data_IF_666189199274
#
_entry.id   IF_666189199274
#
_cell.length_a   1.000
_cell.length_b   1.000
_cell.length_c   1.000
_cell.angle_alpha   90.00
_cell.angle_beta   90.00
_cell.angle_gamma   90.00
#
_symmetry.space_group_name_H-M   'P 1'
#
loop_
_entity.id
_entity.type
_entity.pdbx_description
1 polymer ?
#
# COMPACT_ATOMS: atom_id res chain seq x y z
N UNK A 1 103.14 20.30 -62.83
CA UNK A 1 102.78 19.48 -62.56
C UNK A 1 101.72 18.34 -63.38
N UNK A 2 102.46 16.94 -63.96
CA UNK A 2 102.41 16.53 -64.93
C UNK A 2 100.59 15.94 -64.97
N UNK A 3 99.77 15.88 -65.51
CA UNK A 3 98.81 15.38 -65.80
C UNK A 3 98.80 13.94 -66.39
N UNK A 4 98.48 12.49 -65.78
CA UNK A 4 99.31 11.52 -66.15
C UNK A 4 97.41 10.86 -66.88
N UNK A 5 97.67 11.15 -68.75
CA UNK A 5 96.32 11.10 -69.25
C UNK A 5 96.01 9.24 -69.00
N UNK A 6 94.87 8.61 -68.44
CA UNK A 6 94.62 7.01 -68.29
C UNK A 6 94.87 6.53 -69.85
N UNK A 7 95.30 5.55 -70.14
CA UNK A 7 95.62 4.77 -71.58
C UNK A 7 93.65 4.20 -71.50
N UNK A 8 93.60 4.05 -73.08
CA UNK A 8 92.38 3.60 -73.64
C UNK A 8 91.71 2.09 -73.09
N UNK A 9 92.42 1.53 -72.53
CA UNK A 9 92.42 0.13 -71.87
C UNK A 9 91.80 0.60 -70.40
N UNK A 10 92.43 1.29 -69.56
CA UNK A 10 92.00 1.52 -68.19
C UNK A 10 91.03 2.25 -68.01
N UNK A 11 90.40 3.31 -69.05
CA UNK A 11 89.00 3.92 -69.09
C UNK A 11 87.75 3.02 -69.24
N UNK A 12 87.93 1.61 -70.53
CA UNK A 12 86.90 0.48 -70.67
C UNK A 12 87.11 -0.24 -69.40
N UNK A 13 88.45 -0.25 -68.77
CA UNK A 13 88.12 -1.37 -67.50
C UNK A 13 87.64 -0.42 -66.07
N UNK A 14 87.84 1.11 -65.92
CA UNK A 14 86.39 1.59 -64.91
C UNK A 14 85.21 1.69 -65.58
N UNK A 15 84.89 1.87 -66.87
CA UNK A 15 83.59 1.83 -67.10
C UNK A 15 82.57 0.67 -66.89
N UNK A 16 83.06 -0.37 -66.70
CA UNK A 16 82.91 -1.79 -66.97
C UNK A 16 82.34 -1.87 -65.29
N UNK A 17 83.55 -1.43 -64.42
CA UNK A 17 83.24 -1.15 -63.28
C UNK A 17 82.15 -0.55 -62.24
N UNK A 18 82.48 0.86 -62.95
CA UNK A 18 81.21 1.36 -62.57
C UNK A 18 79.77 1.08 -63.47
N UNK A 19 79.52 0.64 -64.04
CA UNK A 19 78.34 -0.23 -64.87
C UNK A 19 78.19 -1.46 -63.97
N UNK A 20 78.91 -2.16 -63.70
CA UNK A 20 78.74 -3.29 -62.54
C UNK A 20 78.50 -2.52 -61.44
N UNK A 21 79.03 -1.70 -61.03
CA UNK A 21 78.44 -0.95 -59.29
C UNK A 21 76.93 -0.40 -58.98
N UNK A 22 77.09 0.53 -60.53
CA UNK A 22 75.48 1.03 -60.86
C UNK A 22 74.46 -0.45 -61.32
N UNK A 23 75.00 -1.38 -61.58
CA UNK A 23 74.02 -2.43 -61.76
C UNK A 23 73.54 -2.95 -60.20
N UNK A 24 74.76 -3.11 -59.31
CA UNK A 24 74.19 -3.78 -57.82
C UNK A 24 73.55 -3.16 -57.15
N UNK A 25 74.28 -1.63 -57.56
CA UNK A 25 73.30 -0.57 -56.39
C UNK A 25 71.44 -0.38 -57.47
N UNK A 26 71.64 -0.87 -58.16
CA UNK A 26 69.75 -0.84 -58.80
C UNK A 26 69.68 -2.47 -58.52
N UNK A 27 70.00 -3.38 -58.09
CA UNK A 27 69.39 -5.22 -57.88
C UNK A 27 69.51 -4.67 -56.02
N UNK A 28 70.60 -3.80 -55.73
CA UNK A 28 70.23 -3.53 -54.08
C UNK A 28 68.99 -2.71 -53.70
N UNK A 29 68.69 -2.23 -54.66
CA UNK A 29 67.53 -1.21 -54.34
C UNK A 29 66.12 -1.54 -54.92
N UNK A 30 65.96 -2.60 -55.78
CA UNK A 30 65.22 -3.45 -56.55
C UNK A 30 65.31 -4.72 -55.07
N UNK A 31 65.65 -5.37 -54.61
CA UNK A 31 65.76 -5.77 -53.63
C UNK A 31 65.06 -5.08 -52.23
N UNK A 32 65.86 -4.09 -52.24
CA UNK A 32 65.52 -3.42 -50.47
C UNK A 32 64.04 -2.57 -51.04
N UNK A 33 63.13 -2.73 -52.10
CA UNK A 33 62.04 -2.27 -52.51
C UNK A 33 61.17 -3.52 -52.51
N UNK A 34 61.43 -4.67 -52.69
CA UNK A 34 60.70 -5.28 -52.75
C UNK A 34 60.81 -6.38 -51.44
N UNK A 35 61.85 -6.10 -50.77
CA UNK A 35 62.03 -6.27 -48.86
C UNK A 35 60.96 -5.54 -47.84
N UNK A 36 61.02 -3.88 -48.83
CA UNK A 36 60.01 -2.67 -47.87
C UNK A 36 58.85 -3.22 -48.40
N UNK A 37 58.53 -3.84 -49.15
CA UNK A 37 56.93 -3.92 -49.80
C UNK A 37 56.41 -5.29 -48.91
N UNK A 38 57.01 -5.99 -48.70
CA UNK A 38 56.41 -7.05 -47.42
C UNK A 38 56.28 -6.98 -46.65
N UNK A 39 56.72 -5.83 -45.75
CA UNK A 39 56.67 -5.41 -44.36
C UNK A 39 55.66 -4.16 -43.87
N UNK A 40 55.23 -3.87 -45.16
CA UNK A 40 53.54 -2.92 -44.54
C UNK A 40 52.62 -3.40 -44.96
N UNK A 41 52.28 -4.90 -44.84
CA UNK A 41 50.76 -5.24 -44.23
C UNK A 41 50.93 -4.95 -42.76
N UNK A 42 50.65 -3.58 -42.23
CA UNK A 42 50.12 -3.34 -41.05
C UNK A 42 48.95 -4.45 -40.84
N UNK A 43 49.40 -5.53 -39.88
CA UNK A 43 48.28 -6.19 -39.76
C UNK A 43 47.58 -5.35 -38.50
N UNK A 44 46.31 -4.66 -38.83
CA UNK A 44 45.16 -3.81 -38.21
C UNK A 44 44.88 -4.89 -37.33
N UNK A 45 45.23 -5.52 -36.25
CA UNK A 45 44.76 -6.09 -35.28
C UNK A 45 43.12 -5.83 -35.31
N UNK A 46 42.53 -7.07 -35.33
CA UNK A 46 41.17 -7.10 -34.81
C UNK A 46 40.55 -6.32 -34.32
N UNK A 47 39.63 -5.52 -34.09
CA UNK A 47 39.16 -4.67 -33.09
C UNK A 47 38.34 -5.70 -31.67
N UNK A 48 38.50 -5.94 -30.91
CA UNK A 48 37.54 -6.82 -30.09
C UNK A 48 36.61 -6.03 -28.89
N UNK A 49 35.89 -6.57 -28.43
CA UNK A 49 34.87 -6.31 -27.86
C UNK A 49 34.68 -7.12 -26.49
N UNK A 50 35.15 -6.86 -25.05
CA UNK A 50 34.44 -7.98 -24.36
C UNK A 50 33.20 -7.48 -24.06
N UNK A 51 32.38 -8.89 -23.84
CA UNK A 51 31.24 -8.55 -23.96
C UNK A 51 30.24 -8.41 -22.29
N UNK A 52 29.81 -7.17 -21.76
CA UNK A 52 29.53 -7.02 -20.45
C UNK A 52 27.95 -7.15 -20.63
N UNK A 53 27.29 -6.92 -19.58
CA UNK A 53 26.22 -7.16 -19.27
C UNK A 53 25.71 -5.26 -19.16
N UNK A 54 24.76 -5.15 -20.18
CA UNK A 54 24.58 -3.75 -19.54
C UNK A 54 24.30 -2.77 -18.52
N UNK A 55 24.79 -1.44 -18.35
CA UNK A 55 24.71 -1.04 -16.95
C UNK A 55 23.32 -0.83 -16.55
N UNK A 56 22.94 -0.98 -15.18
CA UNK A 56 21.96 -0.88 -14.45
C UNK A 56 21.36 -0.13 -14.19
N UNK A 57 19.48 0.17 -14.50
CA UNK A 57 18.72 1.25 -14.65
C UNK A 57 18.60 1.94 -13.34
N UNK A 58 18.94 3.05 -12.76
CA UNK A 58 18.70 3.86 -11.69
C UNK A 58 17.93 4.97 -11.61
N UNK A 59 16.72 5.00 -10.47
CA UNK A 59 15.79 5.09 -10.51
C UNK A 59 15.65 6.44 -8.94
N UNK A 60 15.28 7.32 -8.74
CA UNK A 60 15.08 8.04 -7.75
C UNK A 60 13.55 7.87 -7.04
N UNK A 61 13.90 7.13 -5.90
CA UNK A 61 12.47 7.02 -5.42
C UNK A 61 12.60 7.71 -3.44
N UNK A 62 11.10 7.91 -3.06
CA UNK A 62 11.16 7.85 -1.62
C UNK A 62 10.42 6.73 -0.87
N UNK A 63 11.23 6.74 0.52
CA UNK A 63 10.46 5.65 1.13
C UNK A 63 8.94 6.75 1.67
N UNK A 64 8.06 5.78 1.28
CA UNK A 64 6.84 6.21 2.21
C UNK A 64 5.95 4.74 2.78
N UNK A 65 4.81 5.75 3.84
CA UNK A 65 4.59 4.41 4.54
C UNK A 65 3.06 3.87 3.89
N UNK A 66 2.96 2.71 3.99
CA UNK A 66 2.27 1.55 3.19
C UNK A 66 1.13 1.77 3.27
N UNK A 67 0.55 2.65 4.45
CA UNK A 67 -0.89 3.01 4.89
C UNK A 67 -0.27 4.42 5.53
N UNK A 68 -1.26 5.28 5.44
CA UNK A 68 -1.59 6.44 6.40
C UNK A 68 -3.11 6.67 6.42
N UNK A 69 -3.19 6.83 7.83
CA UNK A 69 -4.82 7.19 8.02
C UNK A 69 -4.52 8.26 8.92
N UNK A 70 -5.45 9.44 8.31
CA UNK A 70 -5.90 10.49 9.23
C UNK A 70 -7.38 10.65 10.12
N UNK A 71 -7.08 11.14 11.12
CA UNK A 71 -8.51 11.51 11.99
C UNK A 71 -8.73 12.72 11.95
N UNK A 72 -9.62 13.09 11.66
CA UNK A 72 -10.10 14.75 11.89
C UNK A 72 -11.29 14.39 13.52
N UNK A 73 -11.18 15.83 13.62
CA UNK A 73 -12.33 16.38 14.34
C UNK A 73 -13.76 16.39 13.75
N UNK A 74 -14.68 15.47 14.65
CA UNK A 74 -16.36 15.43 14.56
C UNK A 74 -16.71 16.23 15.22
N UNK A 75 -16.90 17.62 14.49
CA UNK A 75 -18.79 18.02 15.47
C UNK A 75 -19.72 17.78 15.73
N UNK A 76 -20.02 16.61 15.24
CA UNK A 76 -21.17 15.32 15.41
C UNK A 76 -21.30 15.03 16.58
N UNK A 77 -19.77 14.40 17.25
CA UNK A 77 -19.40 13.79 18.62
C UNK A 77 -19.41 14.54 19.77
N UNK A 78 -19.68 16.15 19.21
CA UNK A 78 -19.11 16.79 20.68
C UNK A 78 -18.07 17.36 20.44
N UNK A 79 -17.35 17.78 21.47
CA UNK A 79 -16.25 18.24 22.14
C UNK A 79 -15.31 17.15 22.39
N UNK A 80 -13.67 17.43 21.80
CA UNK A 80 -12.71 16.30 21.75
C UNK A 80 -12.54 16.63 23.38
N UNK A 81 -12.47 15.79 24.27
CA UNK A 81 -12.50 15.73 25.95
C UNK A 81 -11.16 15.02 26.37
N UNK A 82 -10.56 14.11 25.47
CA UNK A 82 -8.78 13.69 25.71
C UNK A 82 -8.25 13.26 24.78
N UNK A 83 -6.85 13.30 24.46
CA UNK A 83 -6.23 12.51 23.64
C UNK A 83 -5.72 11.46 23.95
N UNK A 84 -6.19 10.52 23.65
CA UNK A 84 -5.57 9.26 24.68
C UNK A 84 -3.81 8.80 24.25
N UNK A 85 -3.45 9.30 23.69
CA UNK A 85 -2.33 8.81 23.08
C UNK A 85 -1.05 10.06 23.54
N UNK A 86 0.03 9.90 23.32
CA UNK A 86 1.24 10.42 22.74
C UNK A 86 1.70 10.74 21.68
N UNK A 87 1.87 11.74 21.59
CA UNK A 87 2.97 12.19 20.19
C UNK A 87 4.48 11.57 19.69
N UNK A 88 3.88 10.70 18.54
CA UNK A 88 5.29 9.59 18.18
C UNK A 88 4.90 7.89 19.00
N UNK A 89 4.06 7.77 19.52
CA UNK A 89 3.32 6.74 19.86
C UNK A 89 3.26 5.74 18.96
N UNK A 90 3.66 4.62 19.35
CA UNK A 90 3.10 3.29 18.38
C UNK A 90 1.54 2.76 19.27
N UNK A 91 1.31 2.44 17.98
CA UNK A 91 -0.41 2.29 18.52
C UNK A 91 -1.19 0.87 17.63
N UNK A 92 -1.84 0.31 18.11
CA UNK A 92 -2.43 -1.20 17.50
C UNK A 92 -3.37 -0.54 16.94
N UNK A 93 -4.15 -1.68 16.24
CA UNK A 93 -5.69 -1.80 15.49
C UNK A 93 -6.50 -1.09 16.47
N UNK A 94 -7.50 -0.75 16.50
CA UNK A 94 -8.70 -0.58 18.06
C UNK A 94 -7.73 -0.12 18.64
N UNK A 95 -7.10 0.81 18.64
CA UNK A 95 -6.26 1.53 20.18
C UNK A 95 -6.84 3.03 20.36
N UNK A 96 -7.79 3.21 21.20
CA UNK A 96 -8.50 4.68 21.49
C UNK A 96 -6.92 5.77 21.70
N UNK A 97 -7.62 6.76 20.53
CA UNK A 97 -7.46 7.71 20.41
C UNK A 97 -7.81 9.01 20.68
N UNK A 98 -9.00 8.89 20.49
CA UNK A 98 -9.56 10.34 21.06
C UNK A 98 -10.86 10.33 21.47
N UNK A 99 -10.96 11.24 22.80
CA UNK A 99 -12.31 10.55 23.66
C UNK A 99 -13.17 11.84 23.06
N UNK A 100 -14.03 12.01 23.08
CA UNK A 100 -15.28 12.78 22.69
C UNK A 100 -16.41 13.43 24.21
N UNK A 101 -16.79 14.13 24.55
CA UNK A 101 -17.84 14.71 24.83
C UNK A 101 -19.07 15.42 24.65
N UNK A 102 -20.18 15.01 24.10
CA UNK A 102 -21.50 15.84 23.72
C UNK A 102 -21.91 16.46 24.91
N UNK A 103 -21.84 17.58 25.33
CA UNK A 103 -22.41 18.51 26.30
C UNK A 103 -24.16 18.18 26.10
N UNK A 104 -24.71 18.69 24.87
CA UNK A 104 -26.23 18.70 24.42
C UNK A 104 -26.29 17.61 24.78
N UNK A 105 -25.80 16.22 25.06
CA UNK A 105 -26.65 14.76 25.13
C UNK A 105 -26.36 14.63 26.21
N UNK A 106 -25.72 15.70 27.03
CA UNK A 106 -25.45 15.74 28.32
C UNK A 106 -26.93 16.20 29.02
N UNK A 107 -26.79 17.21 28.98
CA UNK A 107 -28.17 18.13 29.45
C UNK A 107 -29.49 17.48 28.95
N UNK A 108 -29.31 17.28 27.92
CA UNK A 108 -30.81 16.47 27.64
C UNK A 108 -30.95 14.65 28.52
N UNK A 109 -29.32 14.20 28.69
CA UNK A 109 -29.96 13.33 29.76
C UNK A 109 -30.32 13.73 30.88
N UNK A 110 -29.41 14.92 31.48
CA UNK A 110 -30.19 15.36 33.10
C UNK A 110 -31.96 15.82 33.01
N UNK A 111 -32.32 16.18 31.93
CA UNK A 111 -33.39 16.84 31.40
C UNK A 111 -33.86 15.50 31.65
N UNK A 112 -34.14 14.66 31.19
CA UNK A 112 -35.05 13.34 30.84
C UNK A 112 -35.01 12.64 32.11
N UNK A 113 -33.62 12.55 33.08
CA UNK A 113 -33.31 12.06 34.51
C UNK A 113 -34.39 12.74 35.44
N UNK A 114 -34.78 14.11 35.07
CA UNK A 114 -35.78 14.71 36.04
C UNK A 114 -37.13 14.22 35.80
N UNK A 115 -37.61 13.61 34.91
CA UNK A 115 -39.13 12.75 34.17
C UNK A 115 -38.99 11.87 35.00
N UNK A 116 -37.92 10.74 34.74
CA UNK A 116 -37.97 9.73 35.75
C UNK A 116 -37.92 9.49 37.55
N UNK A 117 -38.00 10.65 37.45
CA UNK A 117 -38.38 10.63 39.34
C UNK A 117 -39.53 10.68 39.66
N UNK A 118 -40.44 11.40 38.43
CA UNK A 118 -41.61 11.90 38.71
C UNK A 118 -42.32 10.40 38.19
N UNK A 119 -41.77 9.95 37.16
CA UNK A 119 -42.30 8.61 36.31
C UNK A 119 -42.10 7.19 38.23
N UNK A 120 -41.01 7.18 38.50
CA UNK A 120 -40.50 6.60 40.02
C UNK A 120 -42.08 6.69 41.05
N UNK A 121 -41.67 8.28 41.07
CA UNK A 121 -43.49 8.50 42.22
C UNK A 121 -44.94 8.35 41.73
N UNK A 122 -44.90 7.97 39.41
CA UNK A 122 -46.35 7.20 39.72
C UNK A 122 -46.17 6.14 40.10
N UNK A 123 -45.53 5.15 40.01
CA UNK A 123 -45.29 3.82 39.98
C UNK A 123 -45.58 3.85 41.61
N UNK A 124 -44.95 4.14 42.13
CA UNK A 124 -44.59 4.34 43.67
C UNK A 124 -46.48 4.47 44.08
N UNK A 125 -46.84 5.43 43.52
CA UNK A 125 -48.46 5.55 44.17
C UNK A 125 -49.42 5.40 43.43
N UNK A 126 -49.19 4.04 42.05
CA UNK A 126 -50.06 3.20 41.83
C UNK A 126 -49.64 1.69 42.32
N UNK A 127 -48.78 1.36 42.90
CA UNK A 127 -48.34 0.69 43.92
C UNK A 127 -49.64 0.63 45.14
N UNK A 128 -49.11 1.49 45.82
CA UNK A 128 -50.11 2.19 46.86
C UNK A 128 -51.08 1.74 46.60
N UNK A 129 -51.83 2.31 45.92
CA UNK A 129 -53.84 2.10 45.28
C UNK A 129 -53.70 0.74 45.06
N UNK A 130 -52.81 -0.07 44.70
CA UNK A 130 -53.27 -1.74 44.33
C UNK A 130 -53.02 -2.09 45.63
N UNK A 131 -52.55 -1.72 46.96
CA UNK A 131 -52.60 -1.85 48.57
C UNK A 131 -53.84 -2.28 48.69
N UNK A 132 -53.94 -1.19 48.61
CA UNK A 132 -55.36 -0.44 49.13
C UNK A 132 -56.45 -1.11 48.77
N UNK A 133 -56.86 -1.12 46.82
CA UNK A 133 -57.41 -2.14 46.10
C UNK A 133 -57.78 -3.70 47.11
N UNK A 134 -56.41 -3.84 47.04
CA UNK A 134 -56.70 -5.88 47.78
C UNK A 134 -56.81 -5.69 49.37
N UNK A 135 -56.08 -4.65 50.01
CA UNK A 135 -56.48 -4.43 51.03
C UNK A 135 -58.33 -4.67 51.48
N UNK A 136 -58.81 -4.01 50.57
CA UNK A 136 -60.56 -3.90 50.45
C UNK A 136 -61.07 -4.53 49.97
N UNK A 137 -60.52 -5.49 48.85
CA UNK A 137 -61.02 -7.00 48.50
C UNK A 137 -60.86 -7.84 49.97
N UNK A 138 -59.61 -7.94 50.44
CA UNK A 138 -59.95 -8.88 51.44
C UNK A 138 -60.93 -8.21 52.88
N UNK A 139 -61.29 -7.73 52.89
CA UNK A 139 -62.02 -7.03 53.78
C UNK A 139 -63.24 -7.38 53.64
N UNK A 140 -63.89 -7.15 52.41
CA UNK A 140 -65.26 -7.41 51.78
C UNK A 140 -65.70 -8.94 51.47
N UNK A 141 -64.14 -9.82 51.10
CA UNK A 141 -64.35 -11.06 51.13
C UNK A 141 -64.42 -11.95 52.45
N UNK A 142 -63.92 -11.31 53.47
CA UNK A 142 -63.87 -11.28 54.49
C UNK A 142 -65.62 -11.10 55.76
N UNK A 143 -66.10 -10.53 55.12
CA UNK A 143 -67.88 -10.16 55.40
C UNK A 143 -68.30 -10.89 54.76
N UNK A 144 -68.62 -11.46 53.54
CA UNK A 144 -69.03 -12.35 52.69
C UNK A 144 -69.11 -13.56 53.23
N UNK A 145 -67.94 -14.36 53.58
CA UNK A 145 -67.57 -15.45 54.32
C UNK A 145 -68.00 -15.44 55.71
N UNK A 146 -68.50 -14.07 56.71
CA UNK A 146 -69.08 -13.88 57.83
C UNK A 146 -70.31 -13.98 57.38
N UNK A 147 -70.97 -13.79 56.32
CA UNK A 147 -72.62 -14.03 56.34
C UNK A 147 -72.78 -15.05 55.71
N UNK A 148 -71.84 -15.44 54.60
CA UNK A 148 -72.51 -16.46 54.65
C UNK A 148 -72.39 -17.88 55.51
N UNK A 149 -71.59 -18.09 56.44
CA UNK A 149 -70.96 -18.73 57.51
C UNK A 149 -72.56 -18.58 58.38
N UNK A 150 -72.90 -17.54 58.67
CA UNK A 150 -74.20 -17.33 59.65
C UNK A 150 -75.56 -17.24 58.97
N UNK A 151 -75.78 -17.32 57.49
CA UNK A 151 -76.55 -18.07 56.85
C UNK A 151 -76.48 -19.73 56.89
N UNK A 152 -75.93 -20.47 56.51
CA UNK A 152 -75.28 -21.69 56.35
C UNK A 152 -75.66 -22.61 57.88
N UNK A 153 -74.97 -21.22 59.04
CA UNK A 153 -75.69 -22.13 60.71
C UNK A 153 -77.02 -21.90 61.35
N UNK A 154 -77.80 -21.00 60.46
CA UNK A 154 -78.91 -20.57 60.97
C UNK A 154 -79.87 -21.66 60.35
N UNK A 155 -80.92 -22.15 61.58
CA UNK A 155 -81.84 -22.91 61.56
C UNK A 155 -83.41 -22.35 61.06
N UNK A 156 -83.66 -22.89 59.98
CA UNK A 156 -85.33 -21.66 59.12
C UNK A 156 -86.31 -22.56 59.35
N UNK A 157 -86.02 -23.61 61.21
CA UNK A 157 -87.31 -24.76 61.56
C UNK A 157 -88.14 -23.61 62.55
N UNK A 158 -87.57 -22.50 63.43
CA UNK A 158 -88.07 -21.83 64.09
C UNK A 158 -88.56 -20.57 62.90
N UNK A 159 -89.54 -20.33 63.79
CA UNK A 159 -89.97 -18.34 63.55
C UNK A 159 -88.98 -17.52 63.26
N UNK A 160 -88.16 -16.72 64.22
CA UNK A 160 -87.18 -16.21 63.96
C UNK A 160 -86.43 -16.61 63.27
N UNK A 161 -85.78 -17.67 63.05
CA UNK A 161 -84.84 -19.08 62.16
C UNK A 161 -85.18 -18.41 60.94
N UNK A 162 -86.16 -18.69 60.65
CA UNK A 162 -86.27 -18.41 59.14
C UNK A 162 -86.27 -16.99 58.41
N UNK A 163 -86.65 -15.63 59.20
CA UNK A 163 -86.47 -14.65 59.73
C UNK A 163 -85.18 -13.97 59.35
N UNK A 164 -84.47 -14.57 60.60
CA UNK A 164 -82.63 -14.42 60.32
C UNK A 164 -82.23 -14.70 59.25
N UNK A 165 -82.42 -15.77 58.26
CA UNK A 165 -81.69 -16.45 57.43
C UNK A 165 -82.04 -15.91 55.82
N UNK A 166 -83.59 -15.06 56.31
CA UNK A 166 -83.56 -14.37 54.67
C UNK A 166 -82.22 -12.99 55.30
N UNK A 167 -82.49 -12.59 56.22
CA UNK A 167 -81.56 -11.01 56.30
C UNK A 167 -80.29 -11.69 55.90
N UNK A 168 -79.38 -13.17 56.55
CA UNK A 168 -78.55 -13.35 56.18
C UNK A 168 -78.17 -13.68 54.39
N UNK A 169 -79.24 -13.64 53.74
CA UNK A 169 -79.43 -13.80 52.34
C UNK A 169 -79.43 -12.71 51.78
N UNK A 170 -79.69 -11.51 52.33
CA UNK A 170 -79.71 -10.48 51.70
C UNK A 170 -78.50 -10.09 52.22
N UNK A 171 -77.69 -9.90 53.41
CA UNK A 171 -76.51 -9.28 53.31
C UNK A 171 -75.28 -10.27 52.81
N UNK A 172 -75.62 -11.68 52.31
CA UNK A 172 -74.82 -12.29 51.27
C UNK A 172 -74.72 -11.86 50.06
N UNK A 173 -75.58 -11.48 49.57
CA UNK A 173 -76.03 -10.77 47.68
C UNK A 173 -75.30 -9.61 47.89
N UNK A 174 -75.94 -8.85 49.26
CA UNK A 174 -74.88 -7.58 49.21
C UNK A 174 -73.22 -7.43 49.25
N UNK A 175 -72.64 -8.20 49.56
CA UNK A 175 -71.39 -8.64 50.35
C UNK A 175 -70.78 -9.02 48.78
N UNK A 176 -71.87 -10.08 48.47
CA UNK A 176 -71.42 -10.58 47.09
C UNK A 176 -71.18 -9.21 46.02
N UNK A 177 -71.84 -8.29 45.61
CA UNK A 177 -71.89 -7.33 44.61
C UNK A 177 -70.40 -6.39 45.57
N UNK A 178 -70.33 -6.23 46.43
CA UNK A 178 -69.31 -5.69 47.40
C UNK A 178 -68.08 -5.86 46.67
N UNK A 179 -67.77 -7.98 47.08
CA UNK A 179 -67.05 -7.92 46.35
C UNK A 179 -66.06 -8.34 45.24
N UNK A 180 -67.13 -8.15 44.27
CA UNK A 180 -67.36 -8.08 42.47
C UNK A 180 -66.84 -6.29 42.43
N UNK A 181 -67.09 -5.23 42.78
CA UNK A 181 -66.70 -3.69 42.60
C UNK A 181 -65.19 -3.96 43.13
N UNK A 182 -65.12 -4.71 44.51
CA UNK A 182 -63.78 -4.98 44.86
C UNK A 182 -62.90 -5.05 43.96
N UNK A 183 -62.42 -6.55 43.18
CA UNK A 183 -62.27 -6.99 42.66
C UNK A 183 -61.79 -6.44 40.82
N UNK A 184 -62.95 -5.52 40.92
CA UNK A 184 -62.86 -4.41 39.57
C UNK A 184 -61.77 -3.33 40.02
N UNK A 185 -61.97 -2.81 41.57
CA UNK A 185 -61.09 -2.03 41.86
C UNK A 185 -59.44 -2.58 41.45
N UNK A 186 -59.19 -3.16 42.34
CA UNK A 186 -57.92 -4.39 41.85
C UNK A 186 -57.22 -4.45 40.28
N UNK A 187 -58.33 -5.19 39.68
CA UNK A 187 -58.13 -5.07 38.39
C UNK A 187 -57.61 -3.66 37.77
N UNK A 188 -58.25 -2.47 37.66
CA UNK A 188 -57.92 -1.38 37.50
C UNK A 188 -57.26 -0.86 37.78
N UNK A 189 -56.68 -0.83 39.41
CA UNK A 189 -55.32 -0.14 40.38
C UNK A 189 -54.11 -1.30 39.34
N UNK A 190 -54.13 -2.54 38.78
CA UNK A 190 -53.42 -3.42 38.11
C UNK A 190 -53.19 -3.19 36.88
N UNK A 191 -54.13 -2.11 36.08
CA UNK A 191 -53.35 -2.02 35.01
C UNK A 191 -52.98 -0.68 34.69
N UNK A 192 -53.48 0.28 36.16
CA UNK A 192 -53.04 1.89 36.40
C UNK A 192 -51.00 1.19 36.63
N UNK A 193 -51.18 0.35 37.51
CA UNK A 193 -49.32 -0.10 37.75
C UNK A 193 -48.82 -0.75 36.17
N UNK A 194 -49.48 -1.16 35.75
CA UNK A 194 -48.87 -1.52 34.90
C UNK A 194 -48.74 -0.50 34.03
N UNK A 195 -49.63 0.19 33.46
CA UNK A 195 -48.91 1.29 32.32
C UNK A 195 -48.01 2.65 32.98
N UNK A 196 -48.16 2.61 34.16
CA UNK A 196 -47.02 3.53 34.85
C UNK A 196 -45.26 2.63 34.70
N UNK A 197 -45.14 0.82 34.71
CA UNK A 197 -44.30 0.70 34.52
C UNK A 197 -43.65 0.75 33.25
N UNK A 198 -44.57 0.44 32.05
CA UNK A 198 -44.13 0.55 30.88
C UNK A 198 -43.99 1.97 30.41
N UNK A 199 -44.26 2.85 31.30
CA UNK A 199 -43.92 4.41 30.89
C UNK A 199 -42.51 4.53 31.59
N UNK A 200 -42.33 4.38 32.35
CA UNK A 200 -40.85 3.82 33.34
C UNK A 200 -40.05 3.59 32.58
N UNK A 201 -40.27 2.04 32.20
CA UNK A 201 -39.36 1.42 31.33
C UNK A 201 -38.70 1.82 29.92
N UNK A 202 -40.30 2.57 29.33
CA UNK A 202 -39.55 3.30 28.01
C UNK A 202 -38.80 4.69 28.25
N UNK A 203 -39.45 5.36 29.18
CA UNK A 203 -37.87 6.45 29.68
C UNK A 203 -37.05 6.17 29.81
N UNK A 204 -36.77 5.11 30.85
CA UNK A 204 -35.15 4.41 31.14
C UNK A 204 -34.17 4.20 30.09
N UNK A 205 -34.97 3.65 28.88
CA UNK A 205 -34.70 2.83 27.66
C UNK A 205 -34.19 4.52 26.80
N UNK A 206 -34.87 5.67 27.15
CA UNK A 206 -34.64 6.46 26.11
C UNK A 206 -33.45 7.71 26.76
N UNK A 207 -33.77 7.44 28.18
CA UNK A 207 -32.41 8.00 28.76
C UNK A 207 -31.19 7.36 28.35
N UNK A 208 -31.29 5.81 28.52
CA UNK A 208 -29.60 5.26 28.64
C UNK A 208 -29.05 5.09 27.22
N UNK A 209 -29.99 5.78 26.29
CA UNK A 209 -29.94 5.90 24.52
C UNK A 209 -29.36 7.13 24.68
N UNK A 210 -29.48 8.39 25.18
CA UNK A 210 -29.23 9.51 25.36
C UNK A 210 -27.67 9.30 25.97
N UNK A 211 -27.46 8.74 27.07
CA UNK A 211 -26.35 8.86 27.86
C UNK A 211 -25.15 7.98 27.16
N UNK A 212 -25.35 6.85 25.85
CA UNK A 212 -24.82 6.35 25.07
C UNK A 212 -24.12 6.91 24.43
N UNK A 213 -24.79 8.45 24.22
CA UNK A 213 -24.32 9.19 23.25
C UNK A 213 -23.29 10.36 23.50
N UNK A 214 -23.27 10.71 24.77
CA UNK A 214 -22.53 11.63 25.70
C UNK A 214 -21.41 11.13 25.64
N UNK A 215 -20.81 10.25 25.55
CA UNK A 215 -19.22 9.97 25.33
C UNK A 215 -19.20 9.03 23.84
N UNK A 216 -17.78 9.27 23.07
CA UNK A 216 -17.62 8.63 22.01
C UNK A 216 -16.06 8.52 22.30
N UNK A 217 -15.60 7.42 21.37
CA UNK A 217 -14.00 7.38 21.36
C UNK A 217 -14.23 6.83 19.86
N UNK A 218 -12.83 7.44 19.66
CA UNK A 218 -12.23 7.09 17.88
C UNK A 218 -11.20 6.01 18.30
N UNK A 219 -11.51 4.97 17.51
CA UNK A 219 -10.36 4.31 17.61
C UNK A 219 -9.10 4.23 16.86
N UNK A 220 -8.03 3.43 16.45
CA UNK A 220 -7.17 3.47 15.07
C UNK A 220 -7.61 2.39 14.67
N UNK A 221 -8.11 2.62 13.19
CA UNK A 221 -8.24 1.37 12.09
C UNK A 221 -7.10 0.74 12.32
N UNK A 222 -5.46 1.37 11.63
CA UNK A 222 -4.62 0.37 11.54
C UNK A 222 -3.38 0.25 12.45
N UNK A 223 -3.00 -0.41 12.59
CA UNK A 223 -1.30 -0.23 13.48
C UNK A 223 -0.33 0.81 12.88
N UNK A 224 0.57 1.23 13.63
CA UNK A 224 1.75 2.41 12.90
C UNK A 224 2.11 3.25 14.46
N UNK A 225 2.75 4.11 13.50
CA UNK A 225 3.28 5.43 14.46
C UNK A 225 2.12 6.47 14.83
N UNK A 226 1.61 7.02 15.72
CA UNK A 226 0.28 7.91 15.81
C UNK A 226 0.96 9.55 15.89
N UNK A 227 0.54 10.13 15.00
CA UNK A 227 1.16 11.51 15.16
C UNK A 227 0.17 12.82 15.43
N UNK A 228 0.41 13.61 16.82
CA UNK A 228 -0.79 14.35 17.00
C UNK A 228 -0.59 15.68 16.25
N UNK A 229 -2.07 16.21 15.83
CA UNK A 229 -2.10 18.18 15.27
C UNK A 229 -2.78 18.78 16.35
N UNK A 230 -2.62 19.43 17.22
CA UNK A 230 -3.21 20.12 18.43
C UNK A 230 -3.97 21.43 17.72
N UNK A 231 -3.72 21.50 16.24
CA UNK A 231 -4.53 22.38 15.69
C UNK A 231 -5.94 21.70 15.03
N UNK A 232 -5.79 20.50 14.49
CA UNK A 232 -7.27 19.93 14.09
C UNK A 232 -7.96 19.97 15.27
N UNK A 233 -8.04 20.31 16.59
CA UNK A 233 -8.94 20.31 17.89
C UNK A 233 -9.50 21.20 17.24
N UNK A 234 -9.44 22.50 16.39
CA UNK A 234 -10.53 23.31 16.37
C UNK A 234 -10.49 23.54 14.96
N UNK A 235 -9.76 23.34 14.04
CA UNK A 235 -10.36 23.36 12.53
C UNK A 235 -10.31 21.96 12.02
N UNK A 236 -11.64 21.50 11.39
CA UNK A 236 -11.78 20.13 10.80
C UNK A 236 -11.21 20.05 9.49
N UNK A 237 -10.39 21.03 9.01
CA UNK A 237 -9.93 20.54 7.86
C UNK A 237 -8.50 20.04 8.18
N UNK A 238 -7.87 20.29 9.36
CA UNK A 238 -6.66 19.36 9.62
C UNK A 238 -6.73 18.31 10.99
N UNK A 239 -6.12 17.10 10.21
CA UNK A 239 -6.62 16.30 11.33
C UNK A 239 -5.64 16.08 12.13
N UNK A 240 -6.20 15.94 13.58
CA UNK A 240 -6.31 15.67 14.82
C UNK A 240 -4.89 15.04 15.11
N UNK A 241 -5.19 13.35 14.62
CA UNK A 241 -4.11 12.21 14.46
C UNK A 241 -4.50 11.88 13.25
N UNK A 242 -2.95 11.38 13.26
CA UNK A 242 -2.41 10.87 11.57
C UNK A 242 -1.57 9.72 12.63
N UNK A 243 -2.48 8.56 11.79
CA UNK A 243 -1.23 7.02 11.70
C UNK A 243 -0.84 6.75 10.78
N UNK A 244 0.81 6.48 10.52
CA UNK A 244 1.51 5.89 9.62
C UNK A 244 2.20 4.68 10.09
N UNK A 245 1.87 4.00 9.30
CA UNK A 245 2.01 2.67 9.17
C UNK A 245 3.77 2.40 9.42
N UNK A 246 3.79 1.24 10.13
CA UNK A 246 5.70 0.88 10.02
C UNK A 246 5.79 0.21 9.17
N UNK A 247 5.27 -0.18 8.31
CA UNK A 247 5.79 -0.90 6.98
C UNK A 247 5.37 -0.10 5.92
N UNK A 248 6.75 0.08 5.21
CA UNK A 248 6.86 1.25 4.17
C UNK A 248 7.03 0.73 2.98
N UNK A 249 7.32 1.33 1.52
CA UNK A 249 6.96 1.35 0.73
C UNK A 249 7.86 2.39 0.08
N UNK A 250 8.41 2.14 -1.29
CA UNK A 250 9.23 3.25 -2.42
C UNK A 250 8.14 3.28 -3.62
N UNK A 251 7.95 4.82 -3.96
CA UNK A 251 7.75 5.14 -4.63
C UNK A 251 8.58 5.53 -5.82
N UNK A 252 8.82 5.18 -6.50
CA UNK A 252 9.88 5.58 -7.38
C UNK A 252 9.18 5.62 -9.12
N UNK A 253 10.08 6.26 -9.95
CA UNK A 253 9.52 6.79 -11.45
C UNK A 253 10.56 6.51 -12.04
N UNK A 254 10.22 5.91 -13.00
CA UNK A 254 10.70 5.65 -14.62
C UNK A 254 9.83 6.90 -15.63
N UNK A 255 11.14 7.12 -16.66
CA UNK A 255 11.07 7.64 -17.85
C UNK A 255 9.88 7.09 -18.53
N UNK A 256 9.29 7.24 -19.46
CA UNK A 256 8.70 6.44 -20.46
C UNK A 256 10.08 5.90 -21.72
N UNK A 257 10.89 5.74 -21.74
CA UNK A 257 11.96 5.28 -22.29
C UNK A 257 12.64 4.03 -21.67
N UNK A 258 12.47 4.32 -20.25
CA UNK A 258 13.26 2.85 -18.94
C UNK A 258 11.74 1.89 -19.10
N UNK A 259 10.71 2.67 -18.84
CA UNK A 259 9.28 2.14 -18.56
C UNK A 259 9.28 0.75 -19.32
N UNK A 260 9.45 0.42 -20.36
CA UNK A 260 9.50 -1.01 -21.41
C UNK A 260 10.26 -2.11 -20.29
N UNK A 261 11.26 -1.40 -19.40
CA UNK A 261 12.48 -2.61 -18.69
C UNK A 261 11.87 -2.85 -17.32
N UNK A 262 10.85 -2.07 -16.81
CA UNK A 262 10.61 -2.08 -15.26
C UNK A 262 9.52 -3.43 -15.48
N UNK A 263 9.58 -4.30 -14.96
CA UNK A 263 8.69 -5.56 -14.81
C UNK A 263 8.20 -5.95 -13.45
N UNK A 264 7.36 -6.01 -12.76
CA UNK A 264 6.84 -6.27 -12.02
C UNK A 264 7.72 -8.01 -11.17
N UNK A 265 7.42 -8.04 -9.91
CA UNK A 265 8.68 -9.05 -9.55
C UNK A 265 9.70 -8.93 -9.98
N UNK A 266 10.42 -7.75 -10.45
CA UNK A 266 11.40 -7.82 -10.47
C UNK A 266 12.31 -7.41 -9.33
N UNK A 267 13.60 -7.99 -8.93
CA UNK A 267 14.36 -7.97 -7.83
C UNK A 267 15.30 -6.26 -8.33
N UNK A 268 15.11 -6.08 -7.16
CA UNK A 268 16.38 -4.24 -7.02
C UNK A 268 16.69 -4.22 -5.94
N UNK A 269 18.23 -3.26 -6.03
CA UNK A 269 18.81 -2.85 -5.20
C UNK A 269 18.15 -1.63 -4.77
N UNK A 270 18.14 -1.17 -3.55
CA UNK A 270 17.98 0.10 -2.65
C UNK A 270 18.98 0.43 -2.21
N UNK A 271 19.67 2.00 -2.49
CA UNK A 271 20.58 2.49 -1.63
C UNK A 271 19.96 3.67 -1.25
N UNK A 272 19.98 3.92 0.24
CA UNK A 272 19.62 5.01 0.49
C UNK A 272 20.28 5.84 0.19
N UNK A 273 20.83 7.42 -0.36
CA UNK A 273 21.28 8.68 -0.44
C UNK A 273 22.58 8.77 0.78
N UNK A 274 21.69 8.75 2.19
CA UNK A 274 22.47 8.89 3.40
C UNK A 274 23.67 7.98 3.38
N UNK A 275 22.98 6.81 3.43
CA UNK A 275 24.53 5.53 3.54
C UNK A 275 24.44 5.03 2.67
N UNK A 276 25.43 4.13 2.43
CA UNK A 276 26.48 3.16 1.82
C UNK A 276 25.60 1.55 1.49
N UNK A 277 24.95 1.51 2.05
CA UNK A 277 24.23 0.32 2.56
C UNK A 277 23.30 0.04 1.50
N UNK A 278 23.55 -1.10 0.68
CA UNK A 278 22.46 -1.68 -0.39
C UNK A 278 21.54 -2.60 0.54
N UNK A 279 20.43 -2.33 0.08
CA UNK A 279 19.20 -3.47 0.62
C UNK A 279 18.39 -3.79 -0.82
N UNK A 280 18.09 -5.19 -0.68
CA UNK A 280 17.23 -5.98 -1.59
C UNK A 280 16.15 -5.37 -1.73
N UNK A 281 15.48 -5.34 -2.66
CA UNK A 281 14.05 -5.15 -2.88
C UNK A 281 13.25 -5.62 -3.92
N UNK A 282 11.85 -5.85 -4.23
CA UNK A 282 11.18 -5.94 -5.11
C UNK A 282 10.40 -5.36 -5.88
N UNK A 283 10.18 -5.15 -7.05
CA UNK A 283 8.83 -4.59 -7.31
C UNK A 283 7.57 -5.21 -7.27
N UNK A 284 6.60 -4.33 -6.70
CA UNK A 284 5.45 -4.95 -6.68
C UNK A 284 4.41 -3.96 -7.09
N UNK A 285 4.16 -2.99 -8.02
CA UNK A 285 3.33 -2.60 -8.75
C UNK A 285 3.81 -1.71 -9.64
N UNK A 286 3.12 -1.43 -11.02
CA UNK A 286 3.79 -0.67 -11.86
C UNK A 286 2.19 0.11 -12.11
N UNK A 287 2.32 1.27 -12.35
CA UNK A 287 1.38 2.22 -12.41
C UNK A 287 1.40 2.59 -14.11
N UNK A 288 0.17 2.54 -14.61
CA UNK A 288 -0.20 2.22 -16.39
C UNK A 288 -0.49 3.88 -16.50
N UNK A 289 -0.61 4.93 -15.95
CA UNK A 289 -1.01 6.14 -16.54
C UNK A 289 0.28 6.42 -15.85
N UNK A 290 1.01 7.84 -16.55
CA UNK A 290 1.58 8.62 -16.22
C UNK A 290 1.53 9.77 -15.19
N UNK A 291 2.38 10.00 -14.66
CA UNK A 291 1.87 11.35 -13.59
C UNK A 291 1.38 12.01 -14.18
N UNK A 292 1.23 13.09 -14.87
CA UNK A 292 0.98 13.58 -15.97
C UNK A 292 -0.61 13.68 -16.09
N UNK A 293 -1.06 12.36 -16.42
CA UNK A 293 -2.45 11.69 -16.89
C UNK A 293 -3.59 11.65 -15.61
N UNK A 294 -2.47 11.64 -14.50
CA UNK A 294 -3.27 11.35 -13.56
C UNK A 294 -3.34 12.83 -12.72
N UNK A 295 -2.50 13.73 -12.88
CA UNK A 295 -2.69 15.12 -12.91
C UNK A 295 -4.10 15.80 -13.19
N UNK A 296 -3.87 15.21 -14.63
CA UNK A 296 -5.07 16.02 -15.76
C UNK A 296 -6.15 15.24 -14.78
N UNK A 297 -6.31 14.20 -14.71
CA UNK A 297 -7.67 13.53 -14.25
C UNK A 297 -8.08 14.55 -13.13
N UNK A 298 -7.47 14.92 -12.14
CA UNK A 298 -7.87 15.11 -10.99
C UNK A 298 -8.09 17.07 -10.71
N UNK A 299 -7.33 17.37 -12.09
CA UNK A 299 -8.28 18.84 -12.10
C UNK A 299 -8.72 19.09 -14.06
N UNK A 300 -10.07 18.91 -13.43
CA UNK A 300 -11.04 19.57 -14.74
C UNK A 300 -10.61 21.10 -14.94
N UNK A 301 -10.19 21.92 -15.24
CA UNK A 301 -9.89 23.26 -15.72
C UNK A 301 -8.00 23.64 -16.36
N UNK A 302 -7.34 23.56 -16.13
CA UNK A 302 -6.03 24.50 -16.12
C UNK A 302 -5.65 23.80 -17.69
N UNK A 303 -5.98 24.41 -18.62
CA UNK A 303 -5.35 24.31 -20.17
C UNK A 303 -4.15 24.58 -20.14
N UNK A 304 -3.38 24.59 -20.19
CA UNK A 304 -1.99 25.34 -20.54
C UNK A 304 -0.57 25.40 -19.75
N UNK A 305 0.08 24.68 -19.80
CA UNK A 305 1.50 24.19 -20.28
C UNK A 305 1.99 23.23 -21.03
N UNK A 306 2.11 23.57 -22.29
CA UNK A 306 2.66 22.92 -23.50
C UNK A 306 4.18 22.71 -22.94
N UNK A 307 5.07 22.24 -21.55
CA UNK A 307 6.30 21.74 -21.63
C UNK A 307 6.47 20.22 -22.16
N UNK A 308 7.30 19.90 -23.44
CA UNK A 308 7.79 18.78 -24.08
C UNK A 308 8.96 18.10 -22.34
N UNK A 309 8.34 17.68 -21.49
CA UNK A 309 8.63 17.01 -20.35
C UNK A 309 8.41 15.33 -20.75
N UNK A 310 9.62 14.51 -20.75
CA UNK A 310 9.15 13.13 -20.83
C UNK A 310 8.20 12.66 -19.70
N UNK A 311 7.26 12.02 -20.39
CA UNK A 311 6.67 11.17 -19.31
C UNK A 311 6.70 10.37 -18.36
N UNK A 312 6.51 10.48 -16.74
CA UNK A 312 6.95 9.68 -15.96
C UNK A 312 5.89 8.76 -15.43
N UNK A 313 6.48 7.34 -15.25
CA UNK A 313 5.62 6.34 -14.75
C UNK A 313 5.96 5.76 -13.40
N UNK A 314 5.27 5.99 -11.99
CA UNK A 314 5.37 5.80 -10.88
C UNK A 314 5.30 4.25 -10.54
N UNK A 315 6.18 3.53 -9.96
CA UNK A 315 6.58 2.04 -9.39
C UNK A 315 6.48 1.81 -8.08
N UNK A 316 5.69 1.06 -7.38
CA UNK A 316 5.98 0.57 -5.92
C UNK A 316 7.21 -0.43 -5.78
N UNK A 317 7.88 -0.18 -5.53
CA UNK A 317 9.14 -1.21 -4.69
C UNK A 317 8.76 -1.36 -3.11
N UNK A 318 8.57 -2.60 -2.87
CA UNK A 318 8.90 -3.03 -1.63
C UNK A 318 10.22 -3.63 -1.04
N UNK A 319 10.90 -3.07 -0.03
CA UNK A 319 12.13 -3.38 0.43
C UNK A 319 12.13 -4.50 1.41
N UNK A 320 13.06 -5.12 1.42
CA UNK A 320 13.35 -6.79 1.98
C UNK A 320 13.17 -6.14 3.92
N UNK A 321 14.10 -4.65 4.04
CA UNK A 321 14.18 -4.30 5.69
C UNK A 321 13.87 -2.83 5.62
N UNK A 322 13.40 -2.60 6.30
CA UNK A 322 12.51 -1.49 6.94
C UNK A 322 13.51 -0.01 6.91
N UNK A 323 13.26 0.53 6.20
CA UNK A 323 13.45 1.99 5.75
C UNK A 323 12.62 2.70 6.49
N UNK A 324 13.97 4.08 7.43
CA UNK A 324 13.13 5.49 7.74
C UNK A 324 11.75 6.27 6.69
N UNK A 325 10.85 6.27 7.16
CA UNK A 325 10.15 6.89 6.34
C UNK A 325 10.71 8.35 5.84
N UNK A 326 10.18 8.68 4.49
CA UNK A 326 10.80 10.33 4.47
C UNK A 326 12.15 10.07 3.76
N UNK A 327 12.75 8.65 3.69
CA UNK A 327 14.28 9.40 3.07
C UNK A 327 13.88 8.78 1.82
N UNK A 328 15.22 9.74 0.88
CA UNK A 328 15.35 9.57 -0.73
C UNK A 328 16.33 8.02 -1.15
N UNK A 329 15.76 7.88 -1.95
CA UNK A 329 16.70 6.29 -2.42
C UNK A 329 16.90 6.52 -3.29
N UNK A 330 17.88 5.91 -4.04
CA UNK A 330 18.01 5.28 -5.27
C UNK A 330 17.74 3.76 -5.67
N UNK A 331 16.92 3.84 -6.84
CA UNK A 331 16.44 1.79 -6.77
C UNK A 331 17.11 1.51 -8.27
N UNK A 332 18.04 0.28 -7.78
CA UNK A 332 18.91 0.26 -9.03
C UNK A 332 18.23 -1.18 -9.55
N UNK A 333 17.87 -1.09 -10.93
CA UNK A 333 17.37 -2.38 -12.02
C UNK A 333 18.26 -2.72 -12.29
N UNK A 334 18.95 -3.85 -11.83
CA UNK A 334 19.58 -4.48 -13.11
C UNK A 334 19.42 -5.66 -14.01
N UNK A 335 19.87 -4.66 -15.32
CA UNK A 335 19.41 -5.35 -16.37
C UNK A 335 20.45 -6.44 -16.78
N UNK A 336 20.03 -7.52 -17.00
CA UNK A 336 20.67 -8.64 -17.65
C UNK A 336 20.84 -9.35 -18.97
N UNK A 337 21.30 -8.39 -19.41
CA UNK A 337 20.94 -8.09 -21.03
C UNK A 337 22.45 -7.98 -21.30
N UNK A 338 22.79 -8.21 -22.46
CA UNK A 338 24.00 -7.94 -23.21
C UNK A 338 23.88 -7.88 -24.36
N UNK A 339 24.09 -6.64 -25.15
CA UNK A 339 24.12 -5.90 -26.00
C UNK A 339 25.40 -6.62 -26.92
N UNK A 340 25.20 -6.62 -28.33
CA UNK A 340 26.25 -7.55 -29.19
C UNK A 340 26.36 -5.91 -30.29
N UNK A 341 27.73 -5.79 -30.92
CA UNK A 341 26.94 -4.43 -32.02
C UNK A 341 26.59 -5.06 -33.03
N UNK A 342 26.10 -4.42 -33.95
CA UNK A 342 25.75 -4.64 -34.74
C UNK A 342 26.33 -5.08 -36.08
N UNK A 343 27.46 -4.68 -36.20
CA UNK A 343 28.64 -4.97 -36.93
C UNK A 343 29.50 -6.22 -36.66
N UNK A 344 29.06 -6.80 -35.81
CA UNK A 344 29.47 -8.09 -35.14
C UNK A 344 28.83 -9.42 -35.68
N UNK A 345 27.74 -9.22 -35.21
CA UNK A 345 26.68 -10.77 -35.70
C UNK A 345 26.85 -11.02 -37.44
N UNK A 346 27.04 -12.04 -37.82
CA UNK A 346 26.89 -12.38 -38.63
C UNK A 346 25.68 -13.29 -39.34
N UNK A 347 24.96 -13.39 -40.38
CA UNK A 347 24.38 -14.75 -40.86
C UNK A 347 24.37 -15.39 -41.87
N UNK A 348 24.14 -16.71 -42.05
CA UNK A 348 24.13 -17.53 -43.03
C UNK A 348 23.12 -18.50 -43.11
N UNK A 349 21.94 -17.76 -43.94
CA UNK A 349 20.73 -18.36 -43.63
C UNK A 349 20.08 -17.83 -42.94
N UNK A 350 19.58 -18.35 -42.16
CA UNK A 350 18.82 -17.76 -40.62
C UNK A 350 19.78 -18.03 -39.36
N UNK A 351 20.41 -18.75 -40.06
CA UNK A 351 21.40 -18.97 -38.31
C UNK A 351 22.23 -17.68 -38.37
N UNK A 352 22.25 -16.93 -36.88
CA UNK A 352 23.01 -16.11 -36.53
C UNK A 352 24.54 -16.73 -35.73
N UNK A 353 25.26 -15.71 -35.87
CA UNK A 353 26.83 -15.98 -35.31
C UNK A 353 28.06 -15.19 -35.07
N UNK A 354 28.79 -15.19 -34.39
CA UNK A 354 30.04 -14.59 -33.95
C UNK A 354 31.21 -15.10 -33.91
N UNK A 355 31.79 -13.67 -34.04
CA UNK A 355 33.53 -14.31 -34.28
C UNK A 355 33.83 -14.06 -32.60
N UNK A 356 33.88 -15.35 -31.99
CA UNK A 356 34.64 -15.05 -30.38
C UNK A 356 35.97 -14.89 -30.12
N UNK A 357 36.68 -14.21 -29.81
CA UNK A 357 38.16 -14.63 -29.32
C UNK A 357 38.55 -15.39 -28.41
N UNK A 358 39.20 -16.42 -28.35
CA UNK A 358 39.71 -17.51 -27.70
C UNK A 358 41.04 -17.58 -27.66
N UNK A 359 42.12 -17.77 -26.59
CA UNK A 359 43.75 -18.07 -26.62
C UNK A 359 44.40 -17.77 -27.89
N UNK A 360 44.40 -16.88 -28.48
CA UNK A 360 44.58 -16.29 -29.82
C UNK A 360 43.65 -16.36 -31.14
N UNK A 361 42.89 -17.44 -30.86
CA UNK A 361 41.94 -18.00 -32.18
C UNK A 361 40.59 -17.51 -32.20
N UNK A 362 40.12 -17.39 -33.08
CA UNK A 362 39.19 -17.20 -33.35
C UNK A 362 38.05 -18.27 -33.68
N UNK A 363 36.67 -18.36 -33.03
CA UNK A 363 35.96 -19.36 -32.71
C UNK A 363 34.38 -18.90 -33.19
N UNK A 364 33.92 -19.51 -34.13
CA UNK A 364 32.50 -19.53 -34.74
C UNK A 364 31.27 -19.67 -33.53
N UNK A 365 31.16 -18.86 -33.01
CA UNK A 365 29.67 -19.40 -31.79
C UNK A 365 28.50 -18.74 -32.32
N UNK A 366 27.66 -19.91 -32.96
CA UNK A 366 25.93 -19.73 -33.08
C UNK A 366 25.45 -18.94 -31.71
N UNK A 367 24.43 -17.58 -32.22
CA UNK A 367 24.34 -17.16 -31.38
C UNK A 367 22.58 -17.13 -31.28
N UNK A 368 21.67 -17.24 -30.23
CA UNK A 368 20.00 -16.65 -30.92
C UNK A 368 20.43 -14.78 -30.25
N UNK A 369 19.94 -14.16 -31.20
CA UNK A 369 20.18 -12.95 -30.68
C UNK A 369 19.09 -11.95 -31.32
N UNK A 370 18.43 -11.28 -30.86
CA UNK A 370 17.12 -10.27 -31.66
C UNK A 370 17.38 -9.03 -32.15
N UNK A 371 17.06 -8.53 -32.70
CA UNK A 371 17.65 -7.27 -33.69
C UNK A 371 16.30 -6.02 -33.08
N UNK A 372 17.68 -5.22 -32.39
CA UNK A 372 16.81 -3.73 -31.70
C UNK A 372 17.07 -2.39 -32.35
N UNK A 373 17.38 -3.05 -33.89
CA UNK A 373 17.78 -1.54 -34.86
C UNK A 373 19.67 -1.31 -34.79
N UNK A 374 19.94 -0.42 -33.67
CA UNK A 374 21.10 -0.36 -33.07
C UNK A 374 21.89 -1.38 -32.83
N UNK A 375 21.68 -2.12 -32.11
CA UNK A 375 22.37 -3.16 -31.43
C UNK A 375 21.22 -4.82 -31.96
N UNK A 376 22.26 -6.08 -31.58
CA UNK A 376 21.48 -7.32 -31.15
C UNK A 376 21.34 -7.56 -30.13
N UNK A 377 20.01 -7.72 -29.33
CA UNK A 377 19.90 -8.35 -27.83
C UNK A 377 20.34 -9.89 -27.79
N UNK A 378 21.01 -10.20 -27.37
CA UNK A 378 22.22 -11.48 -27.12
C UNK A 378 20.48 -12.16 -25.99
N UNK A 379 20.21 -13.59 -26.45
CA UNK A 379 19.42 -14.38 -25.72
C UNK A 379 20.36 -16.00 -25.54
N UNK A 380 21.10 -16.12 -25.93
CA UNK A 380 21.97 -17.57 -25.54
C UNK A 380 23.06 -17.13 -26.96
N UNK A 381 24.09 -18.28 -26.66
CA UNK A 381 25.73 -18.36 -27.24
C UNK A 381 26.77 -17.86 -26.21
N UNK A 382 26.28 -16.60 -26.03
CA UNK A 382 27.68 -16.23 -24.98
C UNK A 382 27.60 -15.68 -23.74
N UNK A 383 28.36 -15.50 -23.00
CA UNK A 383 28.18 -15.19 -22.02
C UNK A 383 29.49 -13.97 -21.54
N UNK A 384 28.64 -13.36 -20.06
CA UNK A 384 29.63 -11.98 -19.79
C UNK A 384 30.62 -12.16 -19.27
N UNK A 385 31.66 -11.32 -20.07
CA UNK A 385 33.46 -11.38 -19.59
C UNK A 385 33.74 -12.26 -21.24
N UNK A 386 32.89 -12.55 -22.26
CA UNK A 386 33.46 -13.09 -23.68
C UNK A 386 33.80 -11.77 -24.47
N UNK A 387 34.99 -12.38 -25.05
CA UNK A 387 35.90 -11.06 -25.74
C UNK A 387 34.96 -11.89 -27.57
N UNK A 388 34.62 -11.00 -27.76
CA UNK A 388 34.29 -11.14 -29.41
C UNK A 388 34.74 -10.05 -30.82
N UNK A 389 35.20 -10.65 -31.84
CA UNK A 389 35.34 -9.46 -32.48
C UNK A 389 34.60 -8.57 -33.05
N UNK A 390 34.60 -7.14 -33.11
CA UNK A 390 33.50 -6.25 -33.09
C UNK A 390 33.34 -5.94 -34.80
N UNK A 391 34.01 -6.02 -35.73
CA UNK A 391 33.43 -5.82 -36.80
C UNK A 391 34.95 -6.88 -38.01
N UNK A 392 34.47 -8.48 -38.00
CA UNK A 392 34.52 -9.01 -38.65
C UNK A 392 34.61 -9.48 -40.24
N UNK A 393 35.54 -9.00 -40.77
CA UNK A 393 35.54 -9.01 -42.19
C UNK A 393 34.95 -10.39 -42.78
N UNK A 394 34.95 -10.67 -44.15
CA UNK A 394 34.31 -11.58 -45.60
C UNK A 394 35.35 -12.82 -45.09
N UNK A 395 37.04 -12.23 -44.90
CA UNK A 395 37.88 -13.35 -45.33
C UNK A 395 38.30 -14.07 -43.62
N UNK A 396 37.97 -13.53 -42.36
CA UNK A 396 37.54 -14.42 -41.34
C UNK A 396 37.03 -15.45 -41.37
N UNK A 397 37.88 -16.52 -40.65
CA UNK A 397 37.13 -18.12 -40.63
C UNK A 397 37.45 -18.34 -38.96
N UNK A 398 36.50 -19.85 -39.36
CA UNK A 398 36.60 -20.41 -37.59
C UNK A 398 38.55 -20.92 -37.41
N UNK A 399 38.69 -20.81 -35.95
CA UNK A 399 40.15 -21.68 -35.95
C UNK A 399 40.97 -20.68 -36.09
N UNK A 400 40.75 -19.32 -36.95
CA UNK A 400 41.91 -18.86 -37.65
C UNK A 400 42.58 -17.87 -36.64
N UNK A 401 44.20 -17.40 -36.36
CA UNK A 401 44.94 -16.76 -35.40
C UNK A 401 45.11 -15.89 -36.00
N UNK A 402 44.45 -14.49 -34.87
CA UNK A 402 44.50 -13.10 -35.57
C UNK A 402 45.43 -12.41 -34.22
N UNK A 403 45.80 -11.88 -34.63
CA UNK A 403 45.83 -10.32 -33.99
C UNK A 403 45.04 -9.37 -33.71
N UNK A 404 45.04 -9.43 -32.39
CA UNK A 404 43.90 -8.07 -31.63
C UNK A 404 44.27 -6.97 -31.47
N UNK A 405 43.74 -5.94 -31.49
CA UNK A 405 44.20 -4.43 -30.63
C UNK A 405 43.34 -4.72 -29.57
#
# INVERSE_FOLDING_TARGET
>A
MKKRKLTKKQRIRWSIIAGVLVLVLFIGAFVYSRVKSTKNEASSGYQTVVLKKSDPLTFNGIVQATHTQDYYFDQTLGKISEINIQDGQEVASGTVLLSYTNNEYQEQADEQSTNLDKLYLAVSNAQEMLAIAQDKQAKEQQKLNTATTNYNNTNANSEDGAAKKEQYQQEKTQYEGSVDAANDAVVQARQALESANVELSSANQSVNTIRGKVSSTVTSATAGIAYINEKGKNDPSVPVVKVVSNDVTIEAKASEYDYPQVHQDAAVTIKPITTNQEIGGTITHINKLSDQASEAAGQAGAAGSTASSVSNYSFIVKPAENLQYGYNVQVVLPLNEIRLPKKAVRKTGETQYVFAYRKGKVEEVTVQAEDQGDYFLLKNGLKDGDKIISNPDKSLRDGQEVAVD
#
